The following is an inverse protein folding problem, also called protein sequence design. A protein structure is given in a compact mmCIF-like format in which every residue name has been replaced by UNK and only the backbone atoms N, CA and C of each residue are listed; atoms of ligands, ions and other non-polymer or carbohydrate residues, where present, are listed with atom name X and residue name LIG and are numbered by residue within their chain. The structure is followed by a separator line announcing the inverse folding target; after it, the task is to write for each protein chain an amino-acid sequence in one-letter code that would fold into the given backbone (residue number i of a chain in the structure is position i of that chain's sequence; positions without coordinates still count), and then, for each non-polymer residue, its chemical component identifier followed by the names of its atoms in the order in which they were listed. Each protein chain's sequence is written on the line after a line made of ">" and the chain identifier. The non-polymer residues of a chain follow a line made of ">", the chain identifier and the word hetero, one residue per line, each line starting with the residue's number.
data_IF_877331388458
#
_entry.id   IF_877331388458
#
_cell.length_a   1.000
_cell.length_b   1.000
_cell.length_c   1.000
_cell.angle_alpha   90.00
_cell.angle_beta   90.00
_cell.angle_gamma   90.00
#
_symmetry.space_group_name_H-M   'P 1'
#
loop_
_entity.id
_entity.type
_entity.pdbx_description
1 polymer ?
#
# COMPACT_ATOMS: atom_id res chain seq x y z
N UNK A 1 -1.93 -15.47 13.28
CA UNK A 1 -2.75 -15.77 12.74
C UNK A 1 -3.18 -13.51 12.18
N UNK A 2 -3.37 -13.07 13.65
CA UNK A 2 -3.59 -11.63 13.14
C UNK A 2 -2.92 -11.04 12.50
N UNK A 3 -1.65 -11.21 12.56
CA UNK A 3 -0.11 -10.69 12.30
C UNK A 3 -0.29 -10.81 10.50
N UNK A 4 -1.05 -12.01 10.11
CA UNK A 4 -0.99 -12.04 8.56
C UNK A 4 -1.76 -11.25 7.69
N UNK A 5 -3.14 -11.73 8.17
CA UNK A 5 -4.66 -10.37 7.86
C UNK A 5 -3.89 -9.30 8.09
N UNK A 6 -3.26 -8.51 8.50
CA UNK A 6 -2.64 -7.12 9.34
C UNK A 6 -1.33 -6.79 7.90
N UNK A 7 -0.60 -7.77 7.52
CA UNK A 7 0.26 -8.04 6.92
C UNK A 7 -0.40 -7.96 5.52
N UNK A 8 -1.72 -7.94 5.02
CA UNK A 8 -2.79 -8.61 4.06
C UNK A 8 -2.91 -7.32 4.06
N UNK A 9 -3.94 -6.78 4.49
CA UNK A 9 -4.67 -5.63 4.94
C UNK A 9 -4.03 -4.30 4.45
N UNK A 10 -3.11 -4.00 5.55
CA UNK A 10 -2.61 -2.35 5.97
C UNK A 10 -1.88 -2.20 4.72
N UNK A 11 -1.01 -2.59 3.94
CA UNK A 11 -0.67 -1.82 2.72
C UNK A 11 -1.55 -1.70 1.89
N UNK A 12 -2.95 -2.40 1.76
CA UNK A 12 -3.72 -2.18 0.64
C UNK A 12 -4.41 -0.74 1.55
N UNK A 13 -5.12 -1.07 2.59
CA UNK A 13 -5.49 0.34 3.41
C UNK A 13 -4.78 1.86 3.46
N UNK A 14 -3.35 1.92 3.60
CA UNK A 14 -2.50 2.52 2.96
C UNK A 14 -2.43 2.92 2.10
N UNK A 15 -2.38 2.27 0.58
CA UNK A 15 -2.41 2.77 -0.65
C UNK A 15 -3.33 3.34 -0.73
N UNK A 16 -5.14 2.83 -0.58
CA UNK A 16 -5.77 3.58 -0.70
C UNK A 16 -6.05 5.26 -0.23
N UNK A 17 -5.89 5.08 0.53
CA UNK A 17 -5.82 6.19 1.73
C UNK A 17 -4.42 7.18 1.38
N UNK A 18 -3.45 6.94 1.19
CA UNK A 18 -2.53 8.12 0.87
C UNK A 18 -3.03 8.43 -1.28
N UNK A 19 -3.32 7.28 -1.70
CA UNK A 19 -3.57 7.77 -3.37
C UNK A 19 -5.27 8.80 -3.26
N UNK A 20 -5.89 8.76 -2.20
CA UNK A 20 -7.31 10.00 -2.15
C UNK A 20 -6.60 11.06 -1.47
N UNK A 21 -5.56 10.99 -0.39
CA UNK A 21 -4.99 12.17 0.17
C UNK A 21 -3.81 12.98 -0.64
N UNK A 22 -3.23 12.25 -1.47
CA UNK A 22 -2.36 13.25 -1.90
C UNK A 22 -2.02 13.01 -3.39
N UNK A 23 -3.05 12.57 -4.39
CA UNK A 23 -3.56 12.79 -5.78
C UNK A 23 -2.28 12.56 -6.33
N UNK A 24 -1.52 11.74 -6.20
CA UNK A 24 -0.31 11.28 -7.04
C UNK A 24 -0.25 9.83 -7.37
N UNK A 25 0.36 9.77 -8.25
CA UNK A 25 0.52 8.31 -9.02
C UNK A 25 1.49 7.39 -8.46
N UNK A 26 2.46 7.72 -7.63
CA UNK A 26 3.68 7.13 -7.29
C UNK A 26 3.89 7.42 -5.35
N UNK A 27 3.55 8.61 -5.53
CA UNK A 27 4.21 8.86 -3.78
C UNK A 27 3.35 7.94 -2.94
N UNK A 28 1.69 7.89 -2.92
CA UNK A 28 1.13 6.76 -2.09
C UNK A 28 2.42 5.24 -2.11
N UNK A 29 2.70 5.27 -3.14
CA UNK A 29 3.78 3.59 -2.72
C UNK A 29 5.01 4.11 -1.91
N UNK A 30 5.35 5.17 -1.85
CA UNK A 30 7.09 4.99 -1.69
C UNK A 30 6.83 5.61 -0.23
N UNK A 31 5.82 6.13 0.11
CA UNK A 31 4.79 5.98 1.58
C UNK A 31 5.03 5.10 1.91
N UNK A 32 3.95 4.13 1.69
CA UNK A 32 3.69 3.20 2.53
C UNK A 32 4.67 1.84 2.55
N UNK A 33 5.97 2.22 1.51
CA UNK A 33 6.98 0.61 1.79
C UNK A 33 7.36 1.27 3.01
N UNK A 34 8.03 2.90 3.02
CA UNK A 34 8.58 3.54 4.15
C UNK A 34 7.75 3.10 5.32
N UNK A 35 7.16 3.14 5.18
CA UNK A 35 5.84 2.74 6.58
C UNK A 35 5.87 1.56 6.92
N UNK A 36 6.32 0.39 5.73
CA UNK A 36 6.36 -0.78 6.30
C UNK A 36 7.93 -1.16 6.60
N UNK A 37 8.43 -0.80 5.94
CA UNK A 37 9.95 -0.92 6.59
C UNK A 37 10.66 -0.75 7.57
N UNK A 38 10.16 1.02 8.01
CA UNK A 38 10.88 1.42 9.33
C UNK A 38 9.17 1.89 9.94
N UNK A 39 8.38 2.26 10.20
CA UNK A 39 7.00 2.10 10.77
C UNK A 39 6.89 0.75 11.29
N UNK A 40 6.99 -0.41 10.58
CA UNK A 40 6.37 -1.86 11.28
C UNK A 40 7.77 -2.92 11.40
N UNK A 41 9.03 -1.88 11.33
CA UNK A 41 9.95 -2.85 11.36
C UNK A 41 9.97 -3.90 10.35
N UNK A 42 9.62 -4.00 8.84
CA UNK A 42 9.09 -5.35 8.42
C UNK A 42 10.31 -5.98 7.87
N UNK A 43 11.98 -5.34 8.35
CA UNK A 43 13.06 -5.84 7.73
C UNK A 43 12.95 -7.17 8.74
N UNK A 44 12.61 -6.93 9.72
CA UNK A 44 12.97 -7.94 11.14
C UNK A 44 11.93 -8.85 11.29
N UNK A 45 10.88 -8.87 10.24
CA UNK A 45 9.83 -9.74 10.51
C UNK A 45 10.03 -11.48 9.71
N UNK A 46 9.19 -12.22 10.31
CA UNK A 46 9.99 -13.27 9.25
C UNK A 46 9.21 -13.12 7.45
N UNK A 47 10.16 -14.14 6.83
CA UNK A 47 9.93 -13.80 5.44
C UNK A 47 8.52 -14.51 4.59
N UNK A 48 7.66 -15.44 5.42
CA UNK A 48 6.41 -15.60 5.22
C UNK A 48 5.49 -14.22 5.23
N UNK A 49 5.60 -12.72 6.23
CA UNK A 49 5.14 -11.68 6.42
C UNK A 49 5.20 -10.58 5.26
N UNK A 50 6.91 -10.76 5.28
CA UNK A 50 7.43 -9.53 4.09
C UNK A 50 6.55 -10.32 2.72
N UNK A 51 6.67 -11.43 2.05
CA UNK A 51 6.04 -11.47 1.23
C UNK A 51 4.68 -11.55 0.95
N UNK A 52 3.48 -11.59 2.42
CA UNK A 52 2.38 -11.25 1.86
C UNK A 52 2.77 -9.64 1.84
N UNK A 53 3.37 -9.00 2.65
CA UNK A 53 3.15 -7.93 2.87
C UNK A 53 3.31 -7.04 1.49
N UNK A 54 4.71 -7.63 1.27
CA UNK A 54 5.08 -7.35 -0.71
C UNK A 54 3.77 -7.38 -1.81
N UNK A 55 3.39 -8.71 -1.62
CA UNK A 55 2.20 -9.03 -2.82
C UNK A 55 1.17 -7.67 -2.53
N UNK A 56 0.82 -7.78 -0.81
CA UNK A 56 -0.54 -7.08 -0.65
C UNK A 56 -0.21 -5.40 -1.13
N UNK A 57 1.00 -5.10 -0.69
CA UNK A 57 1.38 -3.11 -1.59
C UNK A 57 1.26 -3.69 -2.66
N UNK A 58 1.69 -4.41 -3.69
CA UNK A 58 1.74 -4.59 -5.34
C UNK A 58 -0.06 -4.47 -5.74
N UNK A 59 -1.19 -6.01 -4.82
CA UNK A 59 -2.53 -5.41 -5.34
C UNK A 59 -2.85 -3.95 -5.17
N UNK A 60 -2.74 -3.49 -3.61
CA UNK A 60 -3.33 -1.87 -3.41
C UNK A 60 -2.70 -1.24 -4.34
N UNK A 61 -1.66 -1.22 -4.50
CA UNK A 61 -1.24 -0.19 -5.87
C UNK A 61 -1.65 -0.04 -7.32
N UNK A 62 -2.47 -1.48 -7.40
CA UNK A 62 -2.82 -1.07 -8.63
C UNK A 62 -4.38 -1.00 -8.56
N UNK A 63 -4.64 -1.19 -7.17
CA UNK A 63 -6.25 -1.02 -6.77
C UNK A 63 -6.70 0.62 -6.50
N UNK A 64 -4.92 1.25 -5.90
CA UNK A 64 -5.64 2.95 -5.80
C UNK A 64 -4.76 3.39 -7.40
N UNK A 65 -4.14 2.92 -8.38
CA UNK A 65 -3.95 3.45 -9.36
C UNK A 65 -5.51 3.24 -10.18
N UNK A 66 -5.92 2.50 -10.27
CA UNK A 66 -7.75 2.79 -10.66
C UNK A 66 -8.08 4.09 -10.38
N UNK A 67 -8.51 3.94 -9.25
CA UNK A 67 -8.97 5.14 -8.53
C UNK A 67 -8.47 6.31 -8.88
N UNK A 68 -6.99 6.46 -9.44
CA UNK A 68 -6.67 7.90 -9.70
C UNK A 68 -6.44 8.05 -10.85
N UNK A 69 -6.57 7.31 -11.91
CA UNK A 69 -7.50 7.17 -13.64
C UNK A 69 -8.45 7.50 -13.37
N UNK A 70 -9.14 6.91 -12.56
CA UNK A 70 -10.99 7.15 -12.59
C UNK A 70 -10.90 8.66 -12.41
N UNK A 71 -9.87 9.10 -11.18
CA UNK A 71 -10.29 10.80 -10.02
C UNK A 71 -9.69 11.64 -11.75
N UNK A 72 -8.52 11.59 -11.87
CA UNK A 72 -8.03 12.41 -13.40
C UNK A 72 -9.44 12.26 -14.53
N UNK A 73 -9.86 11.12 -14.92
CA UNK A 73 -10.80 11.71 -15.82
C UNK A 73 -12.07 11.92 -15.60
N UNK A 74 -12.38 12.30 -14.20
CA UNK A 74 -13.00 13.44 -13.40
C UNK A 74 -13.28 14.94 -13.79
N UNK A 75 -12.09 15.25 -13.38
CA UNK A 75 -11.28 16.36 -13.37
C UNK A 75 -11.00 17.20 -14.59
N UNK A 76 -10.86 16.62 -15.48
CA UNK A 76 -10.64 16.98 -17.41
C UNK A 76 -12.21 17.38 -17.91
#
# INVERSE_FOLDING_TARGET
>A
MLEYVFAALFPIFLLLLFNRVLFSKFLPLGITILILIFGLDGLHQPLPLQIIAGISTIIGFLLGLKIYEKQKRKVK
#
